data_IF_467443384004
#
_entry.id   IF_467443384004
#
_cell.length_a   1.000
_cell.length_b   1.000
_cell.length_c   1.000
_cell.angle_alpha   90.00
_cell.angle_beta   90.00
_cell.angle_gamma   90.00
#
_symmetry.space_group_name_H-M   'P 1'
#
loop_
_entity.id
_entity.type
_entity.pdbx_description
1 polymer ?
#
# COMPACT_ATOMS: atom_id res chain seq x y z
N UNK A 1 9.34 18.78 -8.72
CA UNK A 1 9.46 17.36 -7.84
C UNK A 1 9.68 16.53 -8.51
N UNK A 2 10.56 15.82 -7.99
CA UNK A 2 10.96 14.44 -8.78
C UNK A 2 10.17 13.60 -7.88
N UNK A 3 9.39 12.51 -8.25
CA UNK A 3 8.24 11.93 -7.40
C UNK A 3 9.28 10.25 -7.38
N UNK A 4 8.52 9.42 -6.88
CA UNK A 4 8.96 8.33 -6.54
C UNK A 4 8.71 7.21 -7.37
N UNK A 5 7.87 7.41 -8.51
CA UNK A 5 7.43 7.06 -9.61
C UNK A 5 8.34 7.31 -10.71
N UNK A 6 9.14 8.06 -10.85
CA UNK A 6 10.30 8.68 -11.52
C UNK A 6 11.19 7.53 -10.77
N UNK A 7 11.52 7.19 -9.65
CA UNK A 7 12.50 6.47 -9.70
C UNK A 7 12.15 5.21 -9.82
N UNK A 8 11.40 4.71 -9.93
CA UNK A 8 10.75 3.23 -10.58
C UNK A 8 10.70 3.08 -11.71
N UNK A 9 10.51 3.83 -12.67
CA UNK A 9 10.11 3.90 -13.57
C UNK A 9 11.67 3.96 -14.73
N UNK A 10 12.60 4.46 -13.69
CA UNK A 10 13.90 4.13 -13.95
C UNK A 10 14.29 3.01 -14.06
N UNK A 11 13.86 2.43 -12.72
CA UNK A 11 14.45 0.90 -12.63
C UNK A 11 13.81 -0.11 -13.28
N UNK A 12 12.46 0.22 -13.80
CA UNK A 12 11.91 -1.07 -15.04
C UNK A 12 12.79 -0.42 -16.14
N UNK A 13 13.20 0.52 -17.07
CA UNK A 13 13.79 1.08 -17.76
C UNK A 13 14.79 0.17 -17.17
N UNK A 14 15.55 -0.22 -16.84
CA UNK A 14 17.09 -1.03 -16.24
C UNK A 14 16.58 -2.08 -16.35
N UNK A 15 15.85 -3.03 -15.49
CA UNK A 15 15.55 -4.29 -16.04
C UNK A 15 14.90 -5.11 -17.03
N UNK A 16 14.04 -3.93 -17.97
CA UNK A 16 14.54 -4.34 -19.41
C UNK A 16 15.75 -4.34 -20.27
N UNK A 17 16.49 -3.73 -19.77
CA UNK A 17 17.54 -3.64 -20.55
C UNK A 17 18.73 -4.29 -20.27
N UNK A 18 18.35 -4.94 -18.74
CA UNK A 18 19.28 -6.02 -18.14
C UNK A 18 18.75 -7.25 -17.95
N UNK A 19 18.51 -8.55 -18.33
CA UNK A 19 17.14 -9.07 -17.70
C UNK A 19 18.16 -9.65 -16.25
N UNK A 20 19.18 -10.11 -16.48
CA UNK A 20 20.01 -10.82 -15.14
C UNK A 20 19.43 -9.32 -13.72
N UNK A 21 19.31 -8.63 -14.33
CA UNK A 21 19.00 -7.76 -13.07
C UNK A 21 17.41 -7.55 -12.47
N UNK A 22 16.58 -8.24 -13.37
CA UNK A 22 15.22 -8.41 -13.42
C UNK A 22 15.04 -10.28 -12.68
N UNK A 23 15.71 -10.72 -13.24
CA UNK A 23 15.30 -12.16 -12.63
C UNK A 23 15.92 -12.04 -11.00
N UNK A 24 16.83 -11.67 -10.97
CA UNK A 24 17.17 -11.52 -9.10
C UNK A 24 16.79 -10.60 -8.71
N UNK A 25 15.78 -9.65 -9.16
CA UNK A 25 14.70 -8.79 -8.43
C UNK A 25 13.48 -9.86 -7.84
N UNK A 26 13.10 -10.75 -9.14
CA UNK A 26 12.21 -11.55 -8.94
C UNK A 26 12.22 -12.22 -7.87
N UNK A 27 13.33 -13.06 -8.07
CA UNK A 27 13.85 -13.62 -7.08
C UNK A 27 14.18 -13.47 -5.65
N UNK A 28 14.66 -12.31 -5.29
CA UNK A 28 14.75 -11.41 -3.80
C UNK A 28 13.28 -11.03 -3.40
N UNK A 29 12.34 -10.53 -4.38
CA UNK A 29 11.00 -10.19 -4.42
C UNK A 29 10.22 -11.32 -3.64
N UNK A 30 10.44 -12.68 -4.33
CA UNK A 30 9.93 -13.98 -4.03
C UNK A 30 10.53 -14.77 -2.39
N UNK A 31 11.80 -14.71 -2.63
CA UNK A 31 12.13 -15.17 -1.38
C UNK A 31 12.07 -13.85 -0.15
N UNK A 32 12.26 -13.07 0.13
CA UNK A 32 11.63 -12.28 1.07
C UNK A 32 9.63 -12.03 1.02
N UNK A 33 9.13 -12.00 0.49
CA UNK A 33 7.60 -12.53 0.36
C UNK A 33 7.45 -13.71 1.09
N UNK A 34 8.52 -15.00 0.69
CA UNK A 34 7.99 -15.88 1.81
C UNK A 34 8.57 -15.81 2.90
N UNK A 35 9.68 -15.00 3.46
CA UNK A 35 10.30 -14.83 4.52
C UNK A 35 9.06 -14.11 5.68
N UNK A 36 8.57 -13.07 4.93
CA UNK A 36 7.36 -12.19 5.57
C UNK A 36 6.26 -13.13 5.91
N UNK A 37 6.06 -13.97 4.91
CA UNK A 37 4.79 -14.82 5.15
C UNK A 37 5.21 -15.93 6.33
N UNK A 38 6.65 -16.42 6.06
CA UNK A 38 7.02 -17.37 7.59
C UNK A 38 6.75 -16.47 8.78
N UNK A 39 7.10 -15.37 9.11
CA UNK A 39 7.27 -14.19 10.38
C UNK A 39 6.08 -14.13 10.58
N UNK A 40 5.09 -14.14 9.59
CA UNK A 40 3.39 -13.96 10.51
C UNK A 40 3.06 -15.41 10.67
N UNK A 41 3.30 -16.59 10.06
CA UNK A 41 3.52 -17.86 10.68
C UNK A 41 3.58 -18.18 12.02
N UNK A 42 4.85 -17.44 11.85
CA UNK A 42 5.70 -18.22 13.34
C UNK A 42 4.95 -17.51 14.45
N UNK A 43 4.82 -16.45 13.81
CA UNK A 43 3.87 -15.39 15.08
C UNK A 43 2.81 -15.84 15.44
N UNK A 44 1.77 -16.24 14.61
CA UNK A 44 0.49 -16.70 14.80
C UNK A 44 0.66 -18.04 15.42
N UNK A 45 1.85 -18.65 15.56
CA UNK A 45 1.57 -19.87 16.01
C UNK A 45 2.42 -19.92 17.79
N UNK A 46 3.00 -19.06 18.16
CA UNK A 46 3.35 -18.90 19.21
C UNK A 46 2.67 -18.13 20.03
N UNK A 47 1.78 -17.25 19.61
CA UNK A 47 0.88 -16.01 20.25
C UNK A 47 1.75 -14.86 20.75
N UNK A 48 3.23 -14.65 20.56
CA UNK A 48 4.12 -13.61 21.15
C UNK A 48 3.78 -12.40 20.72
N UNK A 49 4.22 -11.46 21.49
CA UNK A 49 3.22 -10.04 21.22
C UNK A 49 4.37 -8.87 21.20
N UNK A 50 5.43 -9.49 21.04
CA UNK A 50 6.23 -8.48 21.06
C UNK A 50 6.43 -7.76 19.41
N UNK A 51 5.75 -6.36 19.50
CA UNK A 51 5.73 -5.62 18.58
C UNK A 51 7.00 -5.01 18.10
N UNK A 52 7.92 -5.00 18.90
CA UNK A 52 9.17 -4.07 18.16
C UNK A 52 10.20 -5.11 17.70
N UNK A 53 9.99 -6.49 18.77
CA UNK A 53 10.60 -7.26 17.85
C UNK A 53 9.97 -7.93 16.28
N UNK A 54 9.17 -7.73 15.94
CA UNK A 54 8.04 -8.08 14.94
C UNK A 54 8.86 -7.05 14.09
N UNK A 55 8.25 -5.76 14.45
CA UNK A 55 8.76 -4.64 13.35
C UNK A 55 9.84 -4.49 13.01
N UNK A 56 11.09 -4.82 14.02
CA UNK A 56 12.04 -5.40 13.82
C UNK A 56 12.54 -5.95 13.27
N UNK A 57 11.97 -7.33 13.10
CA UNK A 57 12.36 -8.33 12.39
C UNK A 57 11.83 -8.00 10.56
N UNK A 58 10.76 -7.60 10.61
CA UNK A 58 9.81 -7.41 9.79
C UNK A 58 11.13 -6.27 8.69
N UNK A 59 11.23 -5.49 9.42
CA UNK A 59 12.46 -4.09 8.85
C UNK A 59 13.76 -5.05 8.86
N UNK A 60 14.32 -5.99 9.36
CA UNK A 60 15.77 -6.59 9.31
C UNK A 60 15.25 -7.19 7.89
N UNK A 61 14.13 -8.22 7.55
CA UNK A 61 13.77 -9.14 6.30
C UNK A 61 14.20 -8.33 5.40
N UNK A 62 12.82 -6.81 5.63
CA UNK A 62 12.99 -5.30 4.51
C UNK A 62 14.95 -5.24 4.15
N UNK A 63 14.82 -5.23 5.01
CA UNK A 63 16.69 -4.36 4.78
C UNK A 63 17.79 -5.40 4.23
N UNK A 64 17.45 -6.78 4.99
CA UNK A 64 18.24 -7.90 4.84
C UNK A 64 17.82 -8.07 2.76
N UNK A 65 16.96 -8.24 2.57
CA UNK A 65 16.31 -8.29 1.29
C UNK A 65 16.71 -7.15 0.20
N UNK A 66 16.63 -6.20 0.73
CA UNK A 66 17.61 -5.34 0.19
C UNK A 66 19.06 -5.08 -0.10
N UNK A 67 19.65 -5.71 0.99
CA UNK A 67 21.11 -5.59 0.68
C UNK A 67 21.85 -6.71 0.29
N UNK A 68 20.24 -7.90 0.34
CA UNK A 68 21.11 -9.42 -0.17
C UNK A 68 20.85 -8.76 -1.72
N UNK A 69 19.59 -8.19 -2.04
CA UNK A 69 19.43 -8.22 -3.55
C UNK A 69 21.00 -7.26 -4.25
N UNK A 70 21.44 -5.80 -3.09
CA UNK A 70 21.99 -5.25 -3.48
C UNK A 70 23.56 -5.49 -4.03
N UNK A 71 23.77 -6.53 -3.21
CA UNK A 71 25.26 -7.50 -3.17
C UNK A 71 25.15 -8.78 -4.57
N UNK A 72 23.97 -9.00 -4.94
CA UNK A 72 23.39 -10.22 -5.97
C UNK A 72 23.50 -9.23 -7.58
N UNK A 73 23.42 -7.95 -7.42
CA UNK A 73 22.94 -6.96 -8.52
C UNK A 73 24.09 -6.42 -8.92
N UNK A 74 25.60 -6.33 -8.21
CA UNK A 74 26.88 -5.74 -8.14
C UNK A 74 27.59 -5.90 -9.45
N UNK A 75 27.58 -5.18 -10.11
CA UNK A 75 28.09 -4.87 -11.10
C UNK A 75 27.26 -5.57 -12.73
N UNK A 76 26.35 -5.53 -12.65
CA UNK A 76 25.44 -5.85 -13.53
C UNK A 76 25.10 -4.91 -14.46
N UNK A 77 24.73 -3.64 -13.81
CA UNK A 77 24.14 -2.32 -13.97
C UNK A 77 25.37 -1.64 -14.21
N UNK A 78 25.29 -0.71 -15.69
CA UNK A 78 26.36 0.02 -15.56
C UNK A 78 26.40 1.33 -15.04
N UNK A 79 27.98 1.79 -14.90
CA UNK A 79 28.18 3.06 -13.61
C UNK A 79 27.36 4.00 -14.29
N UNK A 80 27.17 4.49 -14.77
CA UNK A 80 26.28 5.68 -15.49
C UNK A 80 24.59 5.55 -15.35
N UNK A 81 24.45 4.24 -15.76
CA UNK A 81 22.72 4.05 -15.50
C UNK A 81 22.83 4.23 -13.34
N UNK A 82 23.99 3.69 -12.82
CA UNK A 82 23.60 3.88 -11.18
C UNK A 82 23.99 4.81 -10.80
N UNK A 83 24.55 5.68 -11.39
CA UNK A 83 24.53 7.33 -10.89
C UNK A 83 23.66 7.62 -11.26
N UNK A 84 22.58 7.84 -12.57
CA UNK A 84 21.79 8.43 -13.04
C UNK A 84 20.10 7.85 -11.95
N UNK A 85 20.06 6.41 -11.47
CA UNK A 85 19.30 5.80 -10.48
C UNK A 85 19.64 6.56 -9.17
N UNK A 86 20.72 6.80 -8.45
CA UNK A 86 21.31 7.73 -7.18
C UNK A 86 21.02 9.24 -7.95
N UNK A 87 21.00 9.91 -8.71
CA UNK A 87 20.87 11.48 -8.44
C UNK A 87 18.76 11.12 -8.60
N UNK A 88 18.62 10.99 -9.39
CA UNK A 88 16.76 10.39 -9.17
C UNK A 88 16.78 10.46 -7.61
N UNK A 89 17.05 9.22 -6.59
CA UNK A 89 16.83 8.85 -5.59
C UNK A 89 17.60 10.26 -4.34
N UNK A 90 18.24 10.36 -4.24
CA UNK A 90 18.78 11.95 -3.51
C UNK A 90 18.09 13.27 -3.78
N UNK A 91 17.47 12.93 -5.30
CA UNK A 91 16.43 14.36 -5.04
C UNK A 91 15.01 13.90 -4.73
N UNK A 92 14.60 12.96 -4.56
CA UNK A 92 13.63 12.82 -3.35
C UNK A 92 13.32 13.04 -1.98
N UNK A 93 12.76 13.74 -1.84
CA UNK A 93 12.66 14.01 -0.18
C UNK A 93 12.41 12.75 0.50
N UNK A 94 13.18 11.95 0.73
CA UNK A 94 12.90 10.46 1.60
C UNK A 94 12.81 10.49 3.00
N UNK A 95 11.63 9.77 3.04
CA UNK A 95 10.71 9.10 4.33
C UNK A 95 11.51 8.47 4.76
N UNK A 96 10.58 8.31 6.01
CA UNK A 96 11.65 7.36 6.81
C UNK A 96 11.47 5.97 6.18
N UNK A 97 10.48 5.44 5.12
CA UNK A 97 10.79 4.41 4.36
C UNK A 97 11.48 4.43 3.30
N UNK A 98 12.03 5.59 2.66
CA UNK A 98 12.99 5.68 1.28
C UNK A 98 14.45 5.98 2.36
N UNK A 99 14.68 5.82 3.38
CA UNK A 99 16.08 5.76 4.58
C UNK A 99 16.67 4.46 4.34
N UNK A 100 15.98 3.21 3.45
CA UNK A 100 16.38 1.97 3.36
C UNK A 100 17.08 2.10 1.85
N UNK A 101 16.48 2.74 1.03
CA UNK A 101 17.23 3.08 -0.47
C UNK A 101 18.21 4.07 0.11
N UNK A 102 18.31 4.72 0.59
CA UNK A 102 19.89 5.46 0.93
C UNK A 102 20.86 4.89 1.45
N UNK A 103 20.50 3.70 2.04
CA UNK A 103 21.82 2.47 2.29
C UNK A 103 22.15 1.63 1.79
N UNK A 104 21.32 1.48 0.20
CA UNK A 104 22.28 0.47 -1.42
C UNK A 104 21.86 1.39 -2.69
N UNK A 105 23.19 1.44 -3.42
CA UNK A 105 23.19 1.84 -4.28
C UNK A 105 22.74 0.71 -5.62
N UNK A 106 21.92 0.33 -5.42
CA UNK A 106 21.08 -1.02 -6.37
C UNK A 106 19.36 -0.38 -7.14
N UNK A 107 19.77 -0.40 -7.98
CA UNK A 107 18.74 0.06 -8.93
C UNK A 107 17.74 -1.09 -8.85
N UNK A 108 16.31 -1.38 -8.46
CA UNK A 108 15.56 -2.14 -8.23
C UNK A 108 15.32 -2.36 -6.95
N UNK A 109 15.83 -1.66 -6.21
CA UNK A 109 15.31 -1.47 -4.61
C UNK A 109 14.23 -1.04 -4.07
N UNK A 110 13.77 0.40 -4.72
CA UNK A 110 12.48 0.91 -4.77
C UNK A 110 11.21 0.04 -4.82
N UNK A 111 11.17 -0.77 -6.32
CA UNK A 111 10.76 -1.83 -6.34
C UNK A 111 10.37 -2.99 -5.87
N UNK A 112 11.85 -3.45 -5.13
CA UNK A 112 11.43 -4.46 -4.51
C UNK A 112 10.64 -4.10 -3.06
N UNK A 113 11.02 -3.14 -2.58
CA UNK A 113 10.96 -2.28 -1.13
C UNK A 113 8.67 -2.25 -1.35
N UNK A 114 8.86 -2.18 -2.72
CA UNK A 114 6.86 -1.62 -2.92
C UNK A 114 5.96 -3.65 -2.58
N UNK A 115 6.96 -4.50 -3.20
CA UNK A 115 6.80 -5.91 -3.64
C UNK A 115 6.73 -6.41 -2.27
N UNK A 116 7.33 -6.27 -1.30
CA UNK A 116 7.64 -6.39 0.02
C UNK A 116 6.44 -6.34 1.06
N UNK A 117 5.35 -4.97 0.50
CA UNK A 117 4.23 -4.68 1.07
C UNK A 117 2.89 -5.53 1.23
N UNK A 118 3.26 -6.32 0.48
CA UNK A 118 1.79 -7.29 0.47
C UNK A 118 0.83 -7.54 1.34
N UNK A 119 -0.06 -7.56 0.77
CA UNK A 119 -1.51 -8.19 1.87
C UNK A 119 -1.78 -9.32 2.20
N UNK A 120 -1.77 -9.73 3.18
CA UNK A 120 -2.11 -11.34 3.44
C UNK A 120 -3.75 -11.44 3.26
N UNK A 121 -4.03 -12.74 2.60
CA UNK A 121 -5.49 -13.21 2.06
C UNK A 121 -6.10 -12.78 3.27
N UNK A 122 -7.31 -12.42 2.89
CA UNK A 122 -8.17 -11.96 4.11
C UNK A 122 -8.54 -13.03 4.92
N UNK A 123 -8.78 -13.05 6.03
CA UNK A 123 -8.57 -14.19 7.07
C UNK A 123 -9.31 -13.27 8.18
N UNK A 124 -10.04 -11.75 8.29
CA UNK A 124 -11.02 -11.54 9.58
C UNK A 124 -12.02 -10.60 8.87
N UNK A 125 -13.57 -11.09 8.03
CA UNK A 125 -14.04 -10.14 8.07
C UNK A 125 -14.74 -9.25 9.45
N UNK A 126 -14.04 -8.47 9.83
CA UNK A 126 -14.80 -7.92 11.58
C UNK A 126 -16.12 -7.43 10.93
N UNK A 127 -17.28 -7.92 11.35
CA UNK A 127 -18.39 -7.69 11.09
C UNK A 127 -18.86 -6.06 10.65
N UNK A 128 -19.58 -5.75 9.76
CA UNK A 128 -20.08 -4.31 9.09
C UNK A 128 -20.64 -3.35 9.83
N UNK A 129 -20.54 -3.31 11.06
CA UNK A 129 -21.20 -2.50 11.99
C UNK A 129 -19.72 -2.17 12.98
N UNK A 130 -18.63 -2.79 12.98
CA UNK A 130 -18.09 -2.69 14.19
C UNK A 130 -17.47 -1.24 14.28
N UNK A 131 -17.13 -0.33 15.15
CA UNK A 131 -16.64 0.94 15.71
C UNK A 131 -15.11 0.94 15.42
N UNK A 132 -14.57 1.44 15.33
CA UNK A 132 -13.40 1.79 15.46
C UNK A 132 -12.55 0.90 16.99
N UNK A 133 -13.30 1.51 17.75
CA UNK A 133 -13.01 1.25 19.18
C UNK A 133 -13.68 -0.59 19.52
N UNK A 134 -14.56 -1.09 18.63
CA UNK A 134 -14.65 -2.65 18.97
C UNK A 134 -13.87 -3.29 17.95
N UNK A 135 -13.14 -2.74 17.07
CA UNK A 135 -11.78 -3.54 15.87
C UNK A 135 -11.08 -3.57 17.01
N UNK A 136 -10.34 -2.37 17.67
CA UNK A 136 -9.39 -2.08 18.04
C UNK A 136 -9.36 -3.64 19.46
N UNK A 137 -10.51 -2.94 20.30
CA UNK A 137 -10.98 -4.08 21.50
C UNK A 137 -10.56 -5.77 20.67
N UNK A 138 -11.44 -5.63 19.90
CA UNK A 138 -11.49 -7.40 19.43
C UNK A 138 -9.67 -7.44 18.58
N UNK A 139 -8.50 -7.16 18.59
CA UNK A 139 -7.49 -7.12 18.02
C UNK A 139 -6.86 -6.63 19.49
N UNK A 140 -6.95 -5.92 20.41
CA UNK A 140 -6.09 -5.98 21.71
C UNK A 140 -5.05 -6.47 21.99
N UNK A 141 -5.26 -8.07 21.63
CA UNK A 141 -4.09 -9.23 22.25
C UNK A 141 -2.88 -9.53 20.73
N UNK A 142 -3.43 -8.70 19.70
CA UNK A 142 -2.52 -8.85 18.84
C UNK A 142 -2.33 -7.79 18.73
N UNK A 143 -2.25 -6.41 19.28
CA UNK A 143 -2.01 -4.95 18.84
C UNK A 143 -0.51 -5.33 19.72
N UNK A 144 0.29 -4.22 18.69
CA UNK A 144 1.43 -4.50 18.75
C UNK A 144 2.29 -2.85 18.80
N UNK A 145 1.30 -2.36 18.33
CA UNK A 145 2.08 -0.88 18.73
C UNK A 145 1.39 0.14 19.93
N UNK A 146 0.77 -0.78 20.88
CA UNK A 146 0.17 -0.13 21.92
C UNK A 146 -1.46 0.41 21.85
N UNK A 147 -1.58 0.71 20.37
CA UNK A 147 -2.77 1.62 20.28
C UNK A 147 -4.21 1.37 20.59
N UNK A 148 -4.10 -0.17 20.39
CA UNK A 148 -5.80 -0.83 21.05
C UNK A 148 -5.61 -1.23 22.48
N UNK A 149 -5.14 -0.93 23.05
CA UNK A 149 -4.66 -1.04 24.44
C UNK A 149 -4.78 0.47 25.12
N UNK A 150 -4.30 1.31 24.37
CA UNK A 150 -4.06 2.75 25.45
C UNK A 150 -4.75 3.74 24.50
N UNK A 151 -5.47 3.63 23.58
CA UNK A 151 -6.09 4.33 22.62
C UNK A 151 -4.82 5.60 22.07
N UNK A 152 -3.72 5.57 22.35
CA UNK A 152 -2.74 6.22 21.96
C UNK A 152 -2.07 6.30 20.93
N UNK A 153 -2.59 7.21 19.57
CA UNK A 153 -1.79 6.59 18.33
C UNK A 153 -0.16 6.83 18.03
N UNK A 154 0.14 6.21 18.04
CA UNK A 154 1.77 6.10 17.73
C UNK A 154 2.17 6.34 16.21
N UNK A 155 3.51 6.93 16.20
CA UNK A 155 3.96 7.70 14.62
C UNK A 155 3.64 6.58 14.06
N UNK A 156 3.93 5.43 14.06
CA UNK A 156 3.50 4.00 13.04
C UNK A 156 2.78 3.16 13.55
N UNK A 157 1.52 2.70 12.92
CA UNK A 157 0.49 1.81 13.64
C UNK A 157 1.29 0.34 13.37
N UNK A 158 1.15 -0.64 14.07
CA UNK A 158 1.43 -1.90 13.46
C UNK A 158 0.40 -2.78 12.09
N UNK A 159 0.73 -3.99 11.80
CA UNK A 159 -0.14 -4.06 10.93
C UNK A 159 -1.36 -4.28 11.03
N UNK A 160 -1.63 -5.26 12.04
CA UNK A 160 -3.49 -5.43 12.83
C UNK A 160 -3.79 -3.84 12.65
N UNK A 161 -3.39 -3.19 13.16
CA UNK A 161 -4.33 -1.57 13.56
C UNK A 161 -4.13 -1.02 12.99
N UNK A 162 -3.21 -0.85 11.45
CA UNK A 162 -3.34 -0.56 10.03
C UNK A 162 -4.82 -0.76 9.48
N UNK A 163 -4.67 -2.17 9.88
CA UNK A 163 -6.03 -2.56 8.99
C UNK A 163 -7.18 -2.63 9.65
N UNK A 164 -7.42 -2.52 11.19
CA UNK A 164 -8.89 -2.10 11.55
C UNK A 164 -9.18 -0.61 11.62
N UNK A 165 -8.09 0.19 11.48
CA UNK A 165 -8.31 1.70 11.12
C UNK A 165 -8.77 1.50 9.76
N UNK A 166 -8.11 1.49 8.89
CA UNK A 166 -8.76 1.28 7.50
C UNK A 166 -10.07 0.47 7.41
N UNK A 167 -10.39 -0.66 7.69
CA UNK A 167 -11.28 -1.52 7.66
C UNK A 167 -12.33 -0.66 8.61
N UNK A 168 -12.79 0.45 9.48
CA UNK A 168 -13.19 1.59 10.19
C UNK A 168 -13.66 2.32 9.09
N UNK A 169 -12.50 2.89 8.31
CA UNK A 169 -12.65 3.96 7.51
C UNK A 169 -13.60 3.92 6.44
N UNK A 170 -13.18 2.17 5.89
CA UNK A 170 -14.16 1.84 4.67
C UNK A 170 -15.18 1.65 5.48
N UNK A 171 -15.79 1.01 6.47
CA UNK A 171 -17.03 1.04 6.70
C UNK A 171 -18.23 2.61 7.13
N UNK A 172 -17.57 3.21 7.75
CA UNK A 172 -17.34 4.79 8.32
C UNK A 172 -18.26 5.55 6.66
N UNK A 173 -17.04 5.23 5.50
CA UNK A 173 -17.49 5.86 4.30
C UNK A 173 -18.78 5.09 3.55
N UNK A 174 -18.68 4.14 3.91
CA UNK A 174 -20.00 3.38 3.07
C UNK A 174 -21.59 3.46 3.85
N UNK A 175 -20.89 4.37 5.31
CA UNK A 175 -21.94 4.59 6.10
C UNK A 175 -22.65 6.19 5.35
N UNK A 176 -21.57 6.90 4.93
CA UNK A 176 -21.65 8.80 4.38
C UNK A 176 -22.04 8.56 3.26
N UNK A 177 -21.80 7.75 2.05
CA UNK A 177 -22.08 7.67 1.15
C UNK A 177 -23.65 7.82 0.27
N UNK A 178 -24.41 7.01 1.03
CA UNK A 178 -25.93 6.88 1.34
C UNK A 178 -26.63 7.63 1.42
N UNK A 179 -25.86 8.76 1.80
CA UNK A 179 -26.52 10.45 1.98
C UNK A 179 -26.09 11.14 0.95
N UNK A 180 -25.42 11.01 0.21
CA UNK A 180 -24.82 11.86 -1.42
C UNK A 180 -24.95 10.73 -2.52
N UNK A 181 -26.29 10.01 -2.92
CA UNK A 181 -26.74 9.21 -3.51
C UNK A 181 -25.65 9.07 -5.00
N UNK A 182 -25.58 10.62 -5.54
CA UNK A 182 -24.71 10.84 -7.00
C UNK A 182 -23.40 10.64 -6.82
N UNK A 183 -22.78 10.97 -5.81
CA UNK A 183 -21.47 10.98 -5.78
C UNK A 183 -21.27 9.34 -5.44
N UNK A 184 -22.08 8.84 -4.76
CA UNK A 184 -22.17 6.92 -4.45
C UNK A 184 -22.31 6.40 -5.86
N UNK A 185 -22.90 6.60 -6.49
CA UNK A 185 -22.89 6.01 -7.67
C UNK A 185 -21.45 6.31 -8.55
N UNK A 186 -21.00 7.64 -8.68
CA UNK A 186 -20.14 8.15 -9.76
C UNK A 186 -18.64 7.13 -9.36
N UNK A 187 -19.02 7.26 -8.05
CA UNK A 187 -17.62 6.87 -6.89
C UNK A 187 -17.61 4.89 -7.84
N UNK A 188 -18.78 4.50 -7.41
CA UNK A 188 -18.89 2.97 -8.16
C UNK A 188 -18.82 2.40 -9.12
N UNK A 189 -18.91 3.80 -9.83
CA UNK A 189 -18.37 3.84 -11.20
C UNK A 189 -17.04 3.84 -11.56
N UNK A 190 -16.66 4.31 -10.92
CA UNK A 190 -14.84 5.19 -11.14
C UNK A 190 -14.09 3.90 -10.12
N UNK A 191 -14.63 2.91 -9.53
CA UNK A 191 -13.72 1.60 -8.93
C UNK A 191 -14.17 0.59 -9.44
N UNK A 192 -15.44 0.70 -9.97
CA UNK A 192 -15.45 -0.45 -10.89
C UNK A 192 -14.55 -0.69 -12.71
N UNK A 193 -14.52 0.44 -12.93
CA UNK A 193 -13.27 1.08 -14.02
C UNK A 193 -12.25 0.28 -13.23
N UNK A 194 -11.65 1.02 -12.39
CA UNK A 194 -10.17 0.99 -11.55
C UNK A 194 -10.36 -0.57 -11.60
N UNK A 195 -11.11 -1.40 -10.68
CA UNK A 195 -10.45 -2.82 -10.64
C UNK A 195 -10.63 -3.54 -11.25
N UNK A 196 -11.31 -3.19 -12.53
CA UNK A 196 -10.82 -3.82 -14.09
C UNK A 196 -9.50 -3.78 -15.02
N UNK A 197 -9.36 -2.32 -14.01
CA UNK A 197 -7.62 -2.08 -14.72
C UNK A 197 -6.50 -2.74 -13.93
N UNK A 198 -6.99 -2.60 -13.15
CA UNK A 198 -6.00 -3.53 -11.86
C UNK A 198 -5.73 -4.75 -12.21
N UNK A 199 -6.67 -5.01 -12.19
CA UNK A 199 -6.97 -7.31 -13.10
C UNK A 199 -6.25 -6.73 -13.83
N UNK A 200 -6.29 -6.56 -14.56
CA UNK A 200 -6.04 -6.99 -16.15
C UNK A 200 -4.59 -6.66 -16.12
N UNK A 201 -3.76 -5.60 -15.08
CA UNK A 201 -2.18 -5.07 -15.04
C UNK A 201 -1.98 -6.70 -14.35
N UNK A 202 -2.62 -7.13 -13.59
CA UNK A 202 -2.32 -8.16 -12.46
C UNK A 202 -2.01 -9.98 -13.27
N UNK A 203 -2.95 -9.43 -14.53
CA UNK A 203 -3.14 -10.80 -15.27
C UNK A 203 -1.75 -10.32 -16.37
N UNK A 204 -0.86 -9.70 -16.53
CA UNK A 204 -0.34 -8.92 -17.80
C UNK A 204 0.84 -8.86 -17.08
N UNK A 205 1.21 -9.56 -16.22
CA UNK A 205 2.79 -9.42 -15.20
C UNK A 205 4.05 -9.33 -15.66
N UNK A 206 4.16 -8.38 -16.24
CA UNK A 206 5.50 -8.54 -16.87
C UNK A 206 5.90 -6.87 -16.64
N UNK A 207 6.87 -6.71 -17.00
CA UNK A 207 7.84 -5.77 -15.77
C UNK A 207 7.26 -4.59 -16.27
N UNK A 208 6.48 -3.70 -16.96
CA UNK A 208 6.10 -2.30 -16.78
C UNK A 208 4.45 -2.54 -16.00
N UNK A 209 4.20 -3.58 -15.41
CA UNK A 209 3.01 -3.06 -14.82
C UNK A 209 2.94 -2.33 -13.79
N UNK A 210 3.93 -2.28 -12.76
CA UNK A 210 3.72 -1.15 -11.82
C UNK A 210 3.50 0.72 -12.30
N UNK A 211 4.70 0.51 -13.06
CA UNK A 211 4.26 2.03 -13.40
C UNK A 211 2.82 2.24 -13.86
N UNK A 212 2.26 1.40 -14.73
CA UNK A 212 0.61 1.33 -15.14
C UNK A 212 -0.58 1.16 -13.94
N UNK A 213 0.03 0.55 -13.24
CA UNK A 213 -0.92 0.00 -11.54
C UNK A 213 -0.51 1.71 -10.88
N UNK A 214 0.28 2.62 -10.66
CA UNK A 214 0.35 4.03 -10.26
C UNK A 214 0.01 4.55 -10.92
N UNK A 215 -0.30 4.74 -12.48
CA UNK A 215 -1.12 5.49 -13.37
C UNK A 215 -2.25 5.62 -13.11
N UNK A 216 -2.74 4.47 -13.05
CA UNK A 216 -4.39 4.32 -12.70
C UNK A 216 -4.54 4.70 -11.50
N UNK A 217 -3.76 4.44 -10.46
CA UNK A 217 -4.12 4.73 -9.05
C UNK A 217 -4.13 6.37 -9.40
N UNK A 218 -3.16 6.88 -9.61
CA UNK A 218 -3.26 8.69 -9.95
C UNK A 218 -4.52 8.70 -10.59
N UNK A 219 -4.59 8.60 -11.85
CA UNK A 219 -5.48 9.12 -12.64
C UNK A 219 -7.02 9.41 -11.58
N UNK A 220 -7.14 7.71 -11.05
CA UNK A 220 -8.35 6.86 -10.21
C UNK A 220 -8.20 8.56 -8.93
N UNK A 221 -7.20 9.09 -8.46
CA UNK A 221 -7.16 9.78 -7.20
C UNK A 221 -8.13 11.52 -7.85
N UNK A 222 -7.37 11.60 -9.26
CA UNK A 222 -7.41 12.89 -9.78
C UNK A 222 -9.16 13.18 -10.33
N UNK A 223 -9.60 11.74 -10.54
CA UNK A 223 -10.96 11.83 -10.81
C UNK A 223 -11.95 12.02 -9.75
N UNK A 224 -11.57 11.20 -8.46
CA UNK A 224 -12.10 11.06 -7.23
C UNK A 224 -12.10 12.62 -6.68
N UNK A 225 -11.26 13.37 -6.94
CA UNK A 225 -11.22 14.41 -6.45
C UNK A 225 -11.97 15.58 -7.57
N UNK A 226 -11.96 15.29 -8.27
CA UNK A 226 -13.41 16.19 -9.08
C UNK A 226 -14.61 15.74 -8.72
N UNK A 227 -15.39 14.56 -8.63
CA UNK A 227 -16.79 14.30 -8.17
C UNK A 227 -16.32 14.46 -6.60
N UNK A 228 -15.56 14.56 -6.04
CA UNK A 228 -15.93 15.25 -4.36
C UNK A 228 -16.00 17.04 -4.30
N UNK A 229 -15.36 17.63 -6.14
CA UNK A 229 -15.15 19.32 -5.48
C UNK A 229 -17.35 19.61 -6.51
N UNK A 230 -17.36 18.41 -7.08
CA UNK A 230 -19.06 18.33 -7.99
C UNK A 230 -19.68 18.69 -6.42
N UNK A 231 -19.55 17.66 -5.94
CA UNK A 231 -20.54 17.28 -4.75
C UNK A 231 -20.26 18.29 -3.37
N UNK A 232 -19.69 18.95 -3.46
CA UNK A 232 -18.93 20.05 -2.17
C UNK A 232 -20.26 20.43 -1.53
N UNK A 233 -21.18 21.28 -1.77
CA UNK A 233 -22.37 21.39 -1.68
C UNK A 233 -23.58 20.52 -0.51
N UNK A 234 -23.48 19.25 -1.35
CA UNK A 234 -23.97 17.78 -0.98
C UNK A 234 -23.55 17.26 0.32
N UNK A 235 -22.16 17.81 0.67
CA UNK A 235 -21.23 17.09 1.55
C UNK A 235 -21.37 18.23 2.99
N UNK A 236 -22.28 17.65 3.66
CA UNK A 236 -21.82 18.54 5.24
C UNK A 236 -20.62 18.41 6.12
N UNK A 237 -20.21 19.25 7.01
CA UNK A 237 -19.18 18.88 7.46
C UNK A 237 -19.16 18.10 8.93
N UNK A 238 -20.23 18.17 9.47
CA UNK A 238 -20.93 16.92 10.53
C UNK A 238 -20.55 15.79 9.67
N UNK A 239 -21.17 15.26 8.87
CA UNK A 239 -21.28 14.24 8.19
C UNK A 239 -19.46 13.39 8.44
N UNK A 240 -18.50 14.26 8.23
CA UNK A 240 -17.37 13.77 7.87
C UNK A 240 -16.13 13.95 8.98
N UNK A 241 -17.02 14.09 10.28
CA UNK A 241 -15.97 14.45 11.07
C UNK A 241 -15.20 12.91 11.53
N UNK A 242 -15.81 12.14 11.91
CA UNK A 242 -15.44 10.78 12.25
C UNK A 242 -13.89 9.98 10.99
N UNK A 243 -15.25 10.32 9.84
CA UNK A 243 -14.48 9.79 8.48
C UNK A 243 -12.82 11.20 8.11
N UNK A 244 -13.00 11.59 8.67
CA UNK A 244 -11.74 12.90 8.61
C UNK A 244 -10.85 12.22 10.20
N UNK A 245 -10.88 11.88 11.42
CA UNK A 245 -10.31 11.36 12.69
C UNK A 245 -9.58 9.96 11.79
N UNK A 246 -10.60 9.23 11.46
CA UNK A 246 -9.97 8.14 10.34
C UNK A 246 -9.01 8.35 9.99
N UNK A 247 -9.30 8.86 8.74
CA UNK A 247 -8.39 9.27 7.70
C UNK A 247 -7.15 9.58 8.54
N UNK A 248 -7.00 10.31 9.19
CA UNK A 248 -6.05 10.86 10.33
C UNK A 248 -5.30 10.18 10.70
N UNK A 249 -6.20 8.96 11.32
CA UNK A 249 -5.57 7.69 11.99
C UNK A 249 -4.74 6.75 11.12
N UNK A 250 -5.10 6.27 9.74
CA UNK A 250 -4.75 6.09 8.61
C UNK A 250 -3.40 6.58 7.81
N UNK A 251 -3.51 7.80 8.35
CA UNK A 251 -1.93 8.50 7.53
C UNK A 251 -0.99 8.27 9.08
N UNK A 252 -1.07 7.50 9.69
CA UNK A 252 0.43 6.22 10.71
C UNK A 252 0.17 5.11 10.25
N UNK A 253 -0.32 4.30 8.85
CA UNK A 253 -0.28 3.23 8.55
C UNK A 253 1.39 2.70 8.04
N UNK A 254 1.72 1.76 8.62
CA UNK A 254 3.09 1.44 8.31
C UNK A 254 3.21 1.15 6.84
N UNK A 255 2.01 0.53 6.09
CA UNK A 255 2.38 0.71 4.27
C UNK A 255 2.24 1.86 3.62
N UNK A 256 3.23 2.45 3.06
CA UNK A 256 3.98 3.42 2.81
C UNK A 256 2.47 4.20 1.46
N UNK A 257 2.06 2.82 0.67
CA UNK A 257 0.90 3.45 -0.34
C UNK A 257 -0.40 3.76 0.50
N UNK A 258 -0.77 3.38 1.05
CA UNK A 258 -1.92 3.43 1.99
C UNK A 258 -2.09 4.35 2.92
N UNK A 259 -0.79 4.73 3.62
CA UNK A 259 -0.59 6.52 4.39
C UNK A 259 -0.08 7.20 3.14
N UNK A 260 0.28 7.05 2.35
CA UNK A 260 0.28 8.47 1.29
C UNK A 260 -0.92 9.01 0.83
N UNK A 261 -1.98 7.65 0.41
CA UNK A 261 -3.39 8.14 0.02
C UNK A 261 -3.81 8.70 1.38
N UNK A 262 -3.77 8.12 2.68
CA UNK A 262 -4.55 8.95 3.74
C UNK A 262 -4.24 10.23 4.28
N UNK A 263 -2.65 10.77 3.79
CA UNK A 263 -2.05 12.03 3.94
C UNK A 263 -3.17 12.56 2.78
N UNK A 264 -3.38 12.51 1.76
CA UNK A 264 -3.47 12.95 0.87
C UNK A 264 -5.70 12.92 0.76
N UNK A 265 -6.35 12.40 2.07
CA UNK A 265 -7.50 12.58 1.65
C UNK A 265 -8.66 14.05 1.75
N UNK A 266 -7.58 15.43 2.28
CA UNK A 266 -8.10 16.39 2.01
C UNK A 266 -8.41 17.13 0.97
N UNK A 267 -7.94 16.22 -0.46
CA UNK A 267 -7.41 16.96 -1.30
C UNK A 267 -8.74 15.84 -2.26
N UNK A 268 -8.62 14.53 -2.10
CA UNK A 268 -9.28 13.50 -2.72
C UNK A 268 -10.92 13.35 -2.26
N UNK A 269 -11.16 13.80 -0.93
CA UNK A 269 -12.48 13.52 -0.19
C UNK A 269 -12.87 11.62 0.07
N UNK A 270 -14.30 11.83 0.17
CA UNK A 270 -15.19 10.44 -0.17
C UNK A 270 -14.37 9.40 -1.18
N UNK A 271 -14.19 8.50 -1.04
CA UNK A 271 -13.78 7.22 -1.85
C UNK A 271 -11.96 7.01 -1.98
N UNK A 272 -11.48 8.35 -0.64
CA UNK A 272 -9.64 7.60 -0.54
C UNK A 272 -9.62 6.54 0.40
N UNK A 273 -10.69 6.14 1.44
CA UNK A 273 -10.60 4.94 2.10
C UNK A 273 -10.74 3.47 1.31
N UNK A 274 -11.61 3.69 0.26
CA UNK A 274 -11.25 2.16 -0.82
C UNK A 274 -10.37 2.39 -1.44
N UNK A 275 -10.48 3.30 -2.14
CA UNK A 275 -8.78 3.73 -3.00
C UNK A 275 -7.48 3.13 -2.52
N UNK A 276 -7.17 3.87 -0.72
CA UNK A 276 -6.01 3.01 -0.28
C UNK A 276 -5.80 1.80 0.22
N UNK A 277 -7.29 1.19 -0.18
CA UNK A 277 -6.87 -0.07 -0.13
C UNK A 277 -6.77 -1.38 -1.55
N UNK A 278 -7.73 -0.63 -2.77
CA UNK A 278 -7.73 -1.08 -3.97
C UNK A 278 -6.18 -1.15 -4.46
N UNK A 279 -5.41 -0.24 -4.02
CA UNK A 279 -3.93 -0.08 -4.28
C UNK A 279 -3.19 -0.88 -3.96
N UNK A 280 -3.31 -1.33 -2.80
CA UNK A 280 -2.71 -2.50 -2.09
C UNK A 280 -2.54 -3.56 -3.02
N UNK A 281 -0.88 -4.33 -2.97
CA UNK A 281 -0.59 -5.58 -3.67
C UNK A 281 -1.70 -6.43 -2.98
N UNK A 282 -2.05 -7.89 -4.03
CA UNK A 282 -2.99 -8.47 -3.58
C UNK A 282 -4.22 -8.49 -3.23
N UNK A 283 -4.51 -7.38 -3.22
CA UNK A 283 -6.44 -6.69 -2.72
C UNK A 283 -7.33 -7.65 -3.40
N UNK A 284 -8.24 -8.48 -2.35
CA UNK A 284 -8.86 -9.83 -2.78
C UNK A 284 -10.09 -9.73 -3.60
N UNK A 285 -10.79 -8.02 -3.75
CA UNK A 285 -11.63 -7.67 -4.91
C UNK A 285 -10.78 -7.44 -6.57
N UNK A 286 -9.73 -7.29 -6.45
CA UNK A 286 -8.56 -7.17 -7.49
C UNK A 286 -8.16 -8.38 -8.27
N UNK A 287 -7.90 -9.34 -7.31
CA UNK A 287 -7.97 -10.64 -7.02
C UNK A 287 -9.08 -11.54 -8.05
N UNK A 288 -10.41 -11.05 -7.20
CA UNK A 288 -11.23 -12.05 -7.43
C UNK A 288 -11.81 -11.24 -9.17
N UNK A 289 -11.72 -9.70 -9.31
CA UNK A 289 -11.98 -9.73 -10.87
C UNK A 289 -11.19 -10.39 -11.38
N UNK A 290 -9.94 -10.68 -11.26
CA UNK A 290 -8.34 -10.82 -12.02
C UNK A 290 -8.96 -12.64 -12.33
N UNK A 291 -9.61 -13.02 -11.59
CA UNK A 291 -9.65 -14.58 -11.53
C UNK A 291 -10.95 -14.60 -12.60
N UNK A 292 -12.08 -13.96 -12.57
CA UNK A 292 -13.12 -13.73 -13.50
C UNK A 292 -12.47 -13.42 -15.18
N UNK A 293 -11.76 -12.47 -14.95
CA UNK A 293 -11.49 -12.38 -16.34
C UNK A 293 -10.49 -13.22 -16.89
N UNK A 294 -9.86 -13.99 -16.16
CA UNK A 294 -9.64 -15.23 -16.80
C UNK A 294 -10.26 -16.47 -17.06
N UNK A 295 -11.52 -16.60 -17.03
CA UNK A 295 -12.54 -17.68 -17.09
C UNK A 295 -13.17 -17.50 -18.14
N UNK A 296 -12.94 -15.99 -18.54
CA UNK A 296 -13.72 -15.12 -19.35
C UNK A 296 -13.11 -15.67 -21.02
N UNK A 297 -11.91 -15.77 -20.81
CA UNK A 297 -11.27 -15.91 -21.79
C UNK A 297 -10.91 -17.35 -22.68
#
# INVERSE_FOLDING_TARGET
MVARAELVGIEQQLMAQYPALADRHTAAARAGAERIRDLIERRDAVGDADAEAFAQHLGSIQRSAVAGYAASVRGIVQADDVARWISVRDALKLSAYDALLGEVDAPGAASLLDALEAVPEAGATVGELATLDQMLAAIDDKCTCGYARTGVLPKQTCYVCAEAITAAWMAEEDRILPRVPELHRELDELFDVLVDRLAQLELTRDGDTWALFEHERRKAQRQLARLNRSARKEIFDGMLTTWRELAAAASHDHRPIARSLAKGWKRSGLGTARLSTLTLQGNPEVKARMKKIAQQR
#
